data_IF_728883090231
#
_entry.id   IF_728883090231
#
_cell.length_a   1.000
_cell.length_b   1.000
_cell.length_c   1.000
_cell.angle_alpha   90.00
_cell.angle_beta   90.00
_cell.angle_gamma   90.00
#
_symmetry.space_group_name_H-M   'P 1'
#
loop_
_entity.id
_entity.type
_entity.pdbx_description
1 polymer ?
#
# COMPACT_ATOMS: atom_id res chain seq x y z
N UNK A 1 41.77 37.32 17.26
CA UNK A 1 42.83 37.20 17.83
C UNK A 1 42.91 37.92 19.12
N UNK A 2 43.27 37.42 20.33
CA UNK A 2 42.70 37.16 21.79
C UNK A 2 41.39 36.88 21.92
N UNK A 3 41.04 36.78 22.92
CA UNK A 3 41.79 35.47 24.14
C UNK A 3 40.48 34.85 24.49
N UNK A 4 40.81 33.32 24.72
CA UNK A 4 41.42 32.42 25.76
C UNK A 4 40.96 32.80 26.84
N UNK A 5 40.76 31.79 28.08
CA UNK A 5 40.98 30.99 29.77
C UNK A 5 39.39 30.73 29.90
N UNK A 6 39.24 30.07 30.97
CA UNK A 6 39.73 28.41 31.29
C UNK A 6 39.06 27.90 32.42
N UNK A 7 38.79 26.63 32.79
CA UNK A 7 38.95 26.09 33.88
C UNK A 7 37.14 24.82 33.66
N UNK A 8 37.49 23.35 33.68
CA UNK A 8 37.91 22.39 35.11
C UNK A 8 37.79 22.39 36.11
N UNK A 9 37.64 21.34 36.78
CA UNK A 9 37.23 19.84 36.99
C UNK A 9 36.75 18.94 37.71
N UNK A 10 36.52 17.96 37.53
CA UNK A 10 36.59 16.33 38.73
C UNK A 10 35.37 16.55 39.94
N UNK A 11 34.89 15.37 40.16
CA UNK A 11 35.30 14.05 39.82
C UNK A 11 34.54 12.92 40.80
N UNK A 12 35.30 11.91 40.71
CA UNK A 12 34.71 10.31 41.68
C UNK A 12 33.76 10.07 41.37
N UNK A 13 33.32 9.03 41.27
CA UNK A 13 33.87 7.56 41.73
C UNK A 13 33.60 7.06 42.92
N UNK A 14 33.11 5.55 43.69
CA UNK A 14 33.73 4.36 42.75
C UNK A 14 33.50 2.95 43.54
N UNK A 15 33.20 2.07 43.27
CA UNK A 15 32.79 0.69 43.68
C UNK A 15 31.87 -0.02 43.44
N UNK A 16 31.61 -1.84 43.97
CA UNK A 16 32.80 -2.72 43.04
C UNK A 16 32.06 -4.28 44.76
N UNK A 17 32.09 -4.61 43.97
CA UNK A 17 32.13 -6.52 44.58
C UNK A 17 30.46 -6.89 44.65
N UNK A 18 30.62 -8.58 44.83
CA UNK A 18 31.69 -9.70 44.00
C UNK A 18 30.48 -10.66 44.19
N UNK A 19 30.57 -11.97 43.62
CA UNK A 19 30.62 -13.31 44.47
C UNK A 19 29.14 -14.01 43.83
N UNK A 20 29.02 -15.59 44.05
CA UNK A 20 30.06 -16.55 43.66
C UNK A 20 28.73 -17.66 43.25
N UNK A 21 29.16 -18.86 42.73
CA UNK A 21 28.25 -20.10 43.12
C UNK A 21 26.95 -21.07 43.19
N UNK A 22 26.88 -21.33 41.85
CA UNK A 22 26.71 -22.77 41.64
C UNK A 22 25.22 -23.60 42.30
N UNK A 23 24.37 -24.02 41.50
CA UNK A 23 24.45 -25.46 42.15
C UNK A 23 23.31 -26.24 40.58
N UNK A 24 23.14 -27.29 40.23
CA UNK A 24 22.92 -28.00 39.46
C UNK A 24 21.01 -29.08 40.12
N UNK A 25 20.59 -29.15 39.17
CA UNK A 25 19.61 -30.73 39.23
C UNK A 25 19.46 -31.26 37.68
N UNK A 26 19.27 -32.54 37.79
CA UNK A 26 19.35 -33.29 36.72
C UNK A 26 18.27 -34.35 37.02
N UNK A 27 17.68 -35.01 35.56
CA UNK A 27 17.22 -36.14 35.57
C UNK A 27 15.41 -36.43 34.93
N UNK A 28 15.74 -36.73 33.51
CA UNK A 28 14.93 -37.66 33.04
C UNK A 28 12.77 -38.01 33.84
N UNK A 29 12.06 -37.96 33.00
CA UNK A 29 11.37 -39.53 32.42
C UNK A 29 10.19 -39.54 31.84
N UNK A 30 10.21 -39.78 30.55
CA UNK A 30 9.59 -40.89 29.75
C UNK A 30 9.72 -42.10 30.26
N UNK A 31 8.78 -43.33 29.30
CA UNK A 31 7.60 -43.35 28.57
C UNK A 31 6.81 -43.73 28.57
N UNK A 32 5.66 -44.55 27.53
CA UNK A 32 5.11 -45.89 27.35
C UNK A 32 3.57 -45.55 27.64
N UNK A 33 2.73 -45.46 26.30
CA UNK A 33 2.30 -46.65 25.57
C UNK A 33 1.16 -47.58 25.96
N UNK A 34 0.16 -47.87 25.49
CA UNK A 34 -0.33 -48.04 23.85
C UNK A 34 -1.89 -48.19 24.46
N UNK A 35 -2.32 -48.50 23.02
CA UNK A 35 -2.67 -49.16 21.72
C UNK A 35 -4.36 -49.04 21.16
N UNK A 36 -4.49 -49.41 19.81
CA UNK A 36 -5.59 -49.96 18.88
C UNK A 36 -7.00 -49.32 19.13
N UNK A 37 -7.73 -49.50 18.03
CA UNK A 37 -7.82 -50.51 16.71
C UNK A 37 -8.93 -49.79 15.82
N UNK A 38 -8.65 -49.82 14.40
CA UNK A 38 -9.36 -50.90 13.31
C UNK A 38 -10.62 -50.87 13.45
N UNK A 39 -11.60 -51.41 12.23
CA UNK A 39 -11.46 -51.17 10.50
C UNK A 39 -12.80 -51.82 10.41
N UNK A 40 -13.25 -51.60 9.23
CA UNK A 40 -12.58 -51.86 7.72
C UNK A 40 -13.68 -51.70 6.67
N UNK A 41 -13.18 -52.37 5.50
CA UNK A 41 -14.36 -52.34 4.01
C UNK A 41 -14.39 -51.34 3.36
N UNK A 42 -14.69 -50.96 2.18
CA UNK A 42 -14.10 -51.77 0.83
C UNK A 42 -15.13 -52.25 -0.45
N UNK A 43 -14.75 -51.60 -1.33
CA UNK A 43 -15.62 -52.15 -2.69
C UNK A 43 -16.52 -51.36 -3.36
N UNK A 44 -16.42 -51.03 -4.76
CA UNK A 44 -17.31 -50.81 -5.73
C UNK A 44 -16.64 -52.06 -7.14
N UNK A 45 -17.77 -52.91 -7.94
CA UNK A 45 -17.77 -51.72 -9.47
C UNK A 45 -18.56 -52.03 -10.56
N UNK A 46 -18.34 -51.44 -11.70
CA UNK A 46 -19.21 -52.19 -13.07
C UNK A 46 -20.54 -51.74 -12.66
N UNK A 47 -21.25 -52.07 -14.18
CA UNK A 47 -20.66 -51.74 -15.07
C UNK A 47 -21.70 -50.75 -16.38
N UNK A 48 -21.11 -50.68 -17.88
CA UNK A 48 -22.06 -49.82 -18.92
C UNK A 48 -23.32 -50.35 -19.46
N UNK A 49 -23.43 -48.88 -20.02
CA UNK A 49 -24.69 -49.32 -21.24
C UNK A 49 -25.24 -47.85 -22.12
N UNK A 50 -24.38 -48.69 -22.96
CA UNK A 50 -24.48 -47.37 -24.77
C UNK A 50 -26.64 -47.38 -25.11
N UNK A 51 -26.63 -45.86 -25.41
CA UNK A 51 -27.83 -46.00 -26.67
C UNK A 51 -27.14 -44.57 -27.26
N UNK A 52 -27.89 -45.18 -28.66
CA UNK A 52 -27.45 -44.14 -29.69
C UNK A 52 -28.49 -43.35 -30.42
N UNK A 53 -28.75 -42.14 -31.26
CA UNK A 53 -29.26 -40.96 -31.43
C UNK A 53 -30.60 -41.11 -32.26
N UNK A 54 -31.26 -40.49 -31.68
CA UNK A 54 -32.88 -40.55 -32.48
C UNK A 54 -32.97 -39.03 -33.54
N UNK A 55 -33.54 -39.44 -34.41
CA UNK A 55 -33.40 -38.17 -35.76
C UNK A 55 -34.67 -37.00 -35.87
N UNK A 56 -34.40 -35.96 -36.61
CA UNK A 56 -35.13 -35.07 -36.07
C UNK A 56 -36.66 -34.97 -36.91
N UNK A 57 -37.09 -33.79 -36.56
CA UNK A 57 -38.68 -33.71 -37.39
C UNK A 57 -39.06 -32.14 -36.73
N UNK A 58 -39.44 -31.31 -37.79
CA UNK A 58 -38.96 -30.07 -37.97
C UNK A 58 -40.04 -28.83 -37.48
N UNK A 59 -39.42 -27.75 -37.06
CA UNK A 59 -39.49 -26.42 -36.39
C UNK A 59 -41.36 -25.83 -36.94
N UNK A 60 -42.10 -26.10 -35.50
CA UNK A 60 -43.27 -24.63 -36.03
C UNK A 60 -42.74 -23.02 -35.56
N UNK A 61 -43.32 -22.56 -36.16
CA UNK A 61 -42.88 -20.95 -35.89
C UNK A 61 -42.73 -20.33 -34.92
N UNK A 62 -41.91 -19.85 -34.16
CA UNK A 62 -41.79 -19.48 -32.60
C UNK A 62 -42.36 -18.51 -32.36
N UNK A 63 -43.20 -18.33 -31.43
CA UNK A 63 -44.03 -17.00 -31.04
C UNK A 63 -43.72 -15.74 -30.92
N UNK A 64 -44.15 -14.59 -30.81
CA UNK A 64 -43.19 -12.82 -30.75
C UNK A 64 -42.29 -12.84 -29.62
N UNK A 65 -41.01 -13.13 -29.51
CA UNK A 65 -40.69 -12.55 -28.22
C UNK A 65 -40.56 -11.16 -27.76
N UNK A 66 -41.21 -10.71 -26.42
CA UNK A 66 -41.37 -9.57 -26.47
C UNK A 66 -39.88 -8.84 -26.21
N UNK A 67 -39.90 -7.45 -27.09
CA UNK A 67 -38.99 -6.76 -27.11
C UNK A 67 -37.76 -6.64 -25.56
N UNK A 68 -36.93 -7.61 -24.62
CA UNK A 68 -36.56 -6.83 -24.03
C UNK A 68 -35.12 -5.61 -24.46
N UNK A 69 -35.41 -4.43 -24.06
CA UNK A 69 -34.75 -3.38 -24.08
C UNK A 69 -33.32 -4.08 -23.26
N UNK A 70 -32.70 -3.31 -24.18
CA UNK A 70 -30.91 -3.86 -24.27
C UNK A 70 -30.42 -3.47 -22.89
N UNK A 71 -30.28 -4.53 -22.15
CA UNK A 71 -29.30 -4.20 -20.71
C UNK A 71 -27.77 -2.92 -20.93
N UNK A 72 -27.50 -2.26 -20.22
CA UNK A 72 -26.90 -1.19 -20.65
C UNK A 72 -25.45 -1.64 -20.87
N UNK A 73 -24.51 -2.02 -21.85
CA UNK A 73 -23.45 -2.98 -21.92
C UNK A 73 -22.55 -2.75 -21.10
N UNK A 74 -22.55 -3.77 -20.20
CA UNK A 74 -21.09 -3.20 -19.24
C UNK A 74 -20.00 -3.46 -20.36
N UNK A 75 -18.72 -2.61 -19.95
CA UNK A 75 -18.00 -2.64 -20.82
C UNK A 75 -17.00 -3.95 -21.48
N UNK A 76 -16.86 -4.18 -22.30
CA UNK A 76 -16.18 -4.94 -23.24
C UNK A 76 -14.69 -5.23 -22.64
N UNK A 77 -14.12 -6.33 -22.30
CA UNK A 77 -12.79 -6.81 -21.46
C UNK A 77 -12.65 -6.47 -19.86
N UNK A 78 -13.60 -6.43 -19.13
CA UNK A 78 -13.92 -7.43 -17.77
C UNK A 78 -13.36 -6.21 -16.93
N UNK A 79 -12.94 -5.16 -16.97
CA UNK A 79 -12.53 -4.60 -15.98
C UNK A 79 -13.34 -3.41 -15.32
N UNK A 80 -13.08 -4.17 -14.27
CA UNK A 80 -13.35 -3.32 -12.70
C UNK A 80 -13.40 -1.53 -12.74
N UNK A 81 -14.83 -0.68 -13.16
CA UNK A 81 -14.14 0.47 -13.21
C UNK A 81 -14.26 1.32 -11.54
N UNK A 82 -14.98 0.41 -10.28
CA UNK A 82 -14.81 1.06 -9.34
C UNK A 82 -13.64 1.06 -8.84
N UNK A 83 -12.86 -0.26 -8.90
CA UNK A 83 -11.62 -0.31 -8.58
C UNK A 83 -10.38 0.93 -9.70
N UNK A 84 -10.47 1.16 -10.88
CA UNK A 84 -9.41 2.12 -11.42
C UNK A 84 -10.34 3.81 -10.65
N UNK A 85 -11.97 3.87 -10.48
CA UNK A 85 -11.91 4.98 -9.77
C UNK A 85 -11.51 5.37 -8.63
N UNK A 86 -11.31 4.21 -7.57
CA UNK A 86 -10.25 4.20 -6.41
C UNK A 86 -9.04 4.09 -6.38
N UNK A 87 -8.40 4.01 -7.57
CA UNK A 87 -7.08 4.57 -7.14
C UNK A 87 -6.86 5.84 -8.18
N UNK A 88 -7.63 6.16 -8.79
CA UNK A 88 -7.37 7.70 -9.04
C UNK A 88 -7.82 8.87 -8.30
N UNK A 89 -8.46 8.34 -7.08
CA UNK A 89 -9.01 9.21 -5.58
C UNK A 89 -7.48 8.74 -4.96
N UNK A 90 -7.35 7.65 -4.85
CA UNK A 90 -5.94 7.60 -4.43
C UNK A 90 -4.75 8.13 -4.20
N UNK A 91 -4.67 8.10 -5.69
CA UNK A 91 -3.48 8.98 -6.40
C UNK A 91 -3.20 10.87 -6.43
N UNK A 92 -5.09 10.81 -6.49
CA UNK A 92 -5.33 12.55 -6.42
C UNK A 92 -4.80 12.56 -4.62
N UNK A 93 -4.87 12.13 -3.28
CA UNK A 93 -5.36 12.09 -2.42
C UNK A 93 -3.25 11.95 -2.10
N UNK A 94 -2.75 11.42 -2.74
CA UNK A 94 -1.06 11.55 -2.36
C UNK A 94 -0.58 12.51 -3.16
N UNK A 95 -1.43 13.42 -4.43
CA UNK A 95 -0.36 14.07 -5.09
C UNK A 95 -0.59 15.77 -4.00
N UNK A 96 -2.22 15.52 -3.64
CA UNK A 96 -2.32 16.44 -2.79
C UNK A 96 -1.73 16.34 -1.35
N UNK A 97 -1.56 15.56 -0.79
CA UNK A 97 -0.83 15.39 0.39
C UNK A 97 0.66 15.75 0.39
N UNK A 98 1.12 15.11 -0.60
CA UNK A 98 2.79 15.54 -1.17
C UNK A 98 2.98 17.33 -1.09
N UNK A 99 1.63 17.88 -1.48
CA UNK A 99 1.64 19.33 -2.04
C UNK A 99 1.42 20.21 -0.94
N UNK A 100 0.77 19.19 0.19
CA UNK A 100 0.18 20.12 1.84
C UNK A 100 1.48 20.14 2.45
N UNK A 101 2.29 18.96 2.40
CA UNK A 101 3.63 18.42 3.80
C UNK A 101 4.29 19.70 3.43
N UNK A 102 4.78 20.50 2.89
CA UNK A 102 6.26 21.84 2.94
C UNK A 102 4.68 22.82 3.83
N UNK A 103 3.47 23.07 3.82
CA UNK A 103 2.64 23.95 4.27
C UNK A 103 2.38 24.07 6.03
N UNK A 104 2.14 22.68 6.48
CA UNK A 104 1.32 22.06 7.49
C UNK A 104 1.23 23.16 8.82
N UNK A 105 2.86 23.36 9.27
CA UNK A 105 2.99 24.83 10.30
C UNK A 105 1.74 26.10 10.05
N UNK A 106 1.38 26.23 9.08
CA UNK A 106 0.15 27.16 9.16
C UNK A 106 -1.22 27.56 9.75
N UNK A 107 -1.74 25.88 9.31
CA UNK A 107 -3.02 25.80 10.33
C UNK A 107 -3.26 24.55 10.49
N UNK A 108 -3.90 24.62 11.61
CA UNK A 108 -4.59 23.63 12.36
C UNK A 108 -5.64 22.58 11.24
N UNK A 109 -6.15 23.62 10.16
CA UNK A 109 -7.38 23.04 9.39
C UNK A 109 -6.50 22.31 8.77
N UNK A 110 -5.33 22.54 8.01
CA UNK A 110 -4.40 21.94 7.10
C UNK A 110 -3.77 20.61 7.71
N UNK A 111 -3.16 21.09 8.63
CA UNK A 111 -2.70 19.97 9.89
C UNK A 111 -3.88 18.66 10.46
N UNK A 112 -4.71 18.82 9.98
CA UNK A 112 -6.08 17.77 10.84
C UNK A 112 -6.44 17.75 9.10
N UNK A 113 -6.52 18.00 8.04
CA UNK A 113 -6.77 17.63 6.88
C UNK A 113 -6.05 16.70 6.25
N UNK A 114 -4.46 16.60 6.09
CA UNK A 114 -3.12 16.11 6.65
C UNK A 114 -3.06 14.95 7.06
N UNK A 115 -3.45 14.94 8.07
CA UNK A 115 -3.53 13.57 9.33
C UNK A 115 -4.99 12.64 8.99
N UNK A 116 -5.73 13.42 8.52
CA UNK A 116 -6.88 12.66 7.59
C UNK A 116 -6.74 11.87 6.15
N UNK A 117 -5.62 12.30 5.97
CA UNK A 117 -5.24 11.91 4.75
C UNK A 117 -4.44 11.38 4.35
N UNK A 118 -3.03 11.12 5.13
CA UNK A 118 -1.96 10.20 5.69
C UNK A 118 -2.44 9.18 6.21
N UNK A 119 -3.78 9.04 6.76
CA UNK A 119 -4.87 7.44 7.44
C UNK A 119 -5.20 6.93 6.76
N UNK A 120 -6.09 7.63 5.54
CA UNK A 120 -6.21 6.67 4.53
C UNK A 120 -5.37 6.32 2.68
N UNK A 121 -4.99 7.48 2.47
CA UNK A 121 -4.33 7.82 1.22
C UNK A 121 -3.68 6.17 0.85
N UNK A 122 -2.33 6.07 1.44
CA UNK A 122 -1.60 4.76 1.46
C UNK A 122 -2.35 3.51 1.68
N UNK A 123 -2.94 3.60 2.95
CA UNK A 123 -3.61 2.05 2.96
C UNK A 123 -4.69 1.71 1.72
N UNK A 124 -5.39 2.60 1.10
CA UNK A 124 -5.85 2.51 0.14
C UNK A 124 -5.05 1.79 -0.98
N UNK A 125 -4.13 2.32 -1.19
CA UNK A 125 -2.78 1.99 -2.37
C UNK A 125 -2.25 0.17 -2.06
N UNK A 126 -2.31 0.13 -0.04
CA UNK A 126 -1.43 -1.15 0.13
C UNK A 126 -2.35 -2.39 -0.10
N UNK A 127 -3.39 -1.80 0.45
CA UNK A 127 -5.01 -2.44 0.04
C UNK A 127 -5.31 -3.44 -0.96
N UNK A 128 -5.35 -2.26 -2.17
CA UNK A 128 -5.70 -2.66 -3.19
C UNK A 128 -4.34 -3.43 -3.80
N UNK A 129 -3.13 -2.89 -3.87
CA UNK A 129 -1.90 -3.85 -4.38
C UNK A 129 -1.89 -4.95 -3.40
N UNK A 130 -2.47 -5.71 -2.42
CA UNK A 130 -2.79 -6.67 -1.65
C UNK A 130 -3.70 -7.47 -2.45
N UNK A 131 -4.72 -6.55 -3.13
CA UNK A 131 -5.90 -7.31 -3.91
C UNK A 131 -5.66 -7.60 -4.97
N UNK A 132 -4.69 -7.16 -5.90
CA UNK A 132 -4.27 -7.29 -6.97
C UNK A 132 -2.94 -8.17 -7.47
N UNK A 133 -2.43 -8.54 -6.15
CA UNK A 133 -1.68 -9.93 -5.45
C UNK A 133 -2.01 -10.97 -5.34
N UNK A 134 -3.20 -11.31 -5.11
CA UNK A 134 -3.93 -12.62 -4.08
C UNK A 134 -4.04 -13.96 -5.22
N UNK A 135 -3.58 -12.84 -6.71
CA UNK A 135 -3.63 -14.93 -7.45
C UNK A 135 -1.91 -15.01 -7.34
N UNK A 136 -0.71 -14.27 -7.14
CA UNK A 136 0.32 -14.59 -7.49
C UNK A 136 1.20 -15.42 -6.51
N UNK A 137 2.03 -16.65 -7.39
CA UNK A 137 2.63 -17.83 -7.47
C UNK A 137 4.16 -17.94 -7.67
N UNK A 138 4.22 -16.73 -7.61
CA UNK A 138 5.55 -16.10 -8.26
C UNK A 138 6.47 -17.38 -9.52
N UNK A 139 5.08 -17.84 -10.05
CA UNK A 139 5.51 -18.08 -11.07
C UNK A 139 6.41 -17.56 -12.31
N UNK A 140 7.26 -18.09 -13.35
CA UNK A 140 8.81 -17.02 -14.29
C UNK A 140 7.64 -16.08 -14.80
N UNK A 141 6.31 -16.54 -15.54
CA UNK A 141 5.54 -15.19 -16.06
C UNK A 141 5.29 -13.96 -15.07
N UNK A 142 5.13 -14.40 -14.05
CA UNK A 142 4.71 -13.41 -12.83
C UNK A 142 5.51 -12.98 -12.43
N UNK A 143 6.86 -13.91 -12.13
CA UNK A 143 8.02 -13.14 -11.64
C UNK A 143 8.52 -12.14 -12.88
N UNK A 144 8.53 -12.26 -14.01
CA UNK A 144 9.17 -11.70 -15.29
C UNK A 144 8.34 -10.14 -15.02
N UNK A 145 7.15 -10.49 -14.82
CA UNK A 145 6.24 -9.44 -14.82
C UNK A 145 6.40 -8.59 -13.09
N UNK A 146 6.94 -9.06 -12.37
CA UNK A 146 6.95 -8.30 -11.37
C UNK A 146 8.12 -7.45 -11.32
N UNK A 147 9.49 -7.92 -11.85
CA UNK A 147 10.43 -7.46 -12.44
C UNK A 147 10.10 -5.98 -13.26
N UNK A 148 9.49 -6.37 -13.98
CA UNK A 148 9.14 -5.45 -15.33
C UNK A 148 8.16 -4.07 -14.80
N UNK A 149 7.59 -4.51 -13.70
CA UNK A 149 6.04 -3.41 -13.23
C UNK A 149 6.28 -2.88 -12.31
N UNK A 150 7.44 -3.57 -11.61
CA UNK A 150 8.21 -2.73 -9.91
C UNK A 150 9.76 -2.58 -10.28
N UNK A 151 10.57 -3.33 -10.09
CA UNK A 151 11.87 -3.07 -10.32
C UNK A 151 12.84 -2.60 -11.46
N UNK A 152 12.22 -2.47 -12.60
CA UNK A 152 13.12 -1.60 -13.23
C UNK A 152 12.36 -0.13 -13.60
N UNK A 153 11.18 0.11 -13.12
CA UNK A 153 10.37 0.89 -12.98
C UNK A 153 11.33 1.91 -11.60
N UNK A 154 11.70 1.16 -10.51
CA UNK A 154 12.23 1.51 -9.34
C UNK A 154 13.59 1.96 -9.48
N UNK A 155 14.55 1.02 -10.07
CA UNK A 155 15.88 1.68 -10.10
C UNK A 155 15.81 2.86 -11.44
N UNK A 156 14.87 2.70 -12.54
CA UNK A 156 14.98 4.63 -13.36
C UNK A 156 14.56 5.11 -12.40
N UNK A 157 13.65 5.57 -11.39
CA UNK A 157 12.90 6.89 -10.99
C UNK A 157 13.89 7.24 -10.02
N UNK A 158 14.81 5.71 -9.12
CA UNK A 158 15.24 6.21 -7.89
C UNK A 158 16.62 6.78 -8.52
N UNK A 159 17.37 6.51 -9.77
CA UNK A 159 18.52 6.91 -10.11
C UNK A 159 18.03 8.25 -10.76
N UNK A 160 16.63 8.26 -11.42
CA UNK A 160 16.87 9.63 -11.68
C UNK A 160 16.56 10.81 -10.59
N UNK A 161 15.82 10.47 -9.26
CA UNK A 161 15.83 11.21 -8.55
C UNK A 161 17.46 11.67 -7.51
N UNK A 162 18.08 10.56 -7.75
CA UNK A 162 19.90 11.06 -7.73
C UNK A 162 20.16 12.05 -8.21
N UNK A 163 20.01 11.77 -9.47
CA UNK A 163 20.73 13.10 -10.64
C UNK A 163 20.09 14.12 -9.98
N UNK A 164 18.11 14.09 -10.26
CA UNK A 164 17.55 15.37 -9.75
C UNK A 164 17.97 16.16 -8.40
N UNK A 165 18.03 15.27 -7.17
CA UNK A 165 18.99 16.43 -6.54
C UNK A 165 20.19 16.73 -6.27
N UNK A 166 21.05 15.86 -7.00
CA UNK A 166 22.39 16.53 -7.24
C UNK A 166 22.04 17.52 -8.26
N UNK A 167 21.42 17.77 -9.20
CA UNK A 167 21.30 19.12 -10.11
C UNK A 167 20.66 19.75 -9.80
N UNK A 168 19.41 19.76 -9.18
CA UNK A 168 18.74 20.53 -8.18
C UNK A 168 18.72 21.12 -6.62
N UNK A 169 19.61 20.38 -6.28
CA UNK A 169 19.68 20.96 -4.94
C UNK A 169 21.19 20.61 -4.07
N UNK A 170 21.84 20.51 -4.83
CA UNK A 170 23.43 20.60 -4.88
C UNK A 170 24.32 19.07 -4.52
N UNK A 171 23.45 17.98 -3.95
CA UNK A 171 24.09 17.29 -2.67
C UNK A 171 24.50 16.10 -3.70
N UNK A 172 25.00 15.38 -2.95
CA UNK A 172 25.90 14.34 -3.35
C UNK A 172 25.70 13.28 -4.17
N UNK A 173 26.31 12.61 -5.00
CA UNK A 173 25.53 12.28 -6.13
C UNK A 173 25.76 10.41 -5.70
N UNK A 174 25.02 9.87 -4.73
CA UNK A 174 25.16 8.42 -3.71
C UNK A 174 23.59 7.98 -4.49
N UNK A 175 23.91 6.79 -5.42
CA UNK A 175 22.77 6.02 -5.82
C UNK A 175 22.81 4.64 -4.30
N UNK A 176 21.81 4.98 -3.50
CA UNK A 176 21.55 4.54 -2.24
C UNK A 176 20.27 3.47 -3.00
N UNK A 177 20.41 2.65 -3.46
CA UNK A 177 19.23 2.09 -4.13
C UNK A 177 18.63 0.74 -2.82
N UNK A 178 18.98 0.74 -1.67
CA UNK A 178 18.82 -0.12 -0.23
C UNK A 178 17.89 1.03 0.28
N UNK A 179 18.34 2.28 0.19
CA UNK A 179 17.40 3.78 1.45
C UNK A 179 16.31 4.23 0.49
N UNK A 180 15.53 3.97 -0.04
CA UNK A 180 14.19 4.59 -1.10
C UNK A 180 13.94 5.42 -1.00
N UNK A 181 14.33 6.51 -1.81
CA UNK A 181 14.23 7.93 -1.22
C UNK A 181 12.57 8.95 -1.55
N UNK A 182 11.63 8.80 -0.43
CA UNK A 182 10.66 9.52 -0.12
C UNK A 182 8.73 9.18 -1.07
N UNK A 183 9.03 9.03 -2.29
CA UNK A 183 7.99 8.26 -3.00
C UNK A 183 8.63 6.40 -3.20
N UNK A 184 9.93 6.82 -3.48
CA UNK A 184 10.17 5.27 -4.44
C UNK A 184 9.96 3.87 -3.34
N UNK A 185 9.83 4.09 -2.41
CA UNK A 185 9.98 3.34 -0.96
C UNK A 185 8.88 2.00 -1.38
N UNK A 186 7.72 2.97 -1.87
CA UNK A 186 6.53 2.01 -1.91
C UNK A 186 6.58 1.18 -2.94
N UNK A 187 7.69 1.03 -3.89
CA UNK A 187 8.00 -0.21 -5.24
C UNK A 187 8.40 -1.00 -4.57
N UNK A 188 9.60 -0.60 -4.25
CA UNK A 188 10.99 -1.38 -3.31
C UNK A 188 9.30 -2.25 -2.03
N UNK A 189 9.22 -1.62 -1.13
CA UNK A 189 8.03 -2.42 -0.63
C UNK A 189 7.34 -3.25 -1.24
N UNK A 190 6.23 -2.89 -2.07
CA UNK A 190 5.62 -3.72 -3.24
C UNK A 190 6.31 -4.91 -3.69
N UNK A 191 7.35 -4.50 -4.30
CA UNK A 191 8.24 -5.69 -4.54
C UNK A 191 8.28 -7.59 -3.12
N UNK A 192 8.50 -6.82 -2.40
CA UNK A 192 8.78 -8.05 -1.38
C UNK A 192 7.40 -8.28 -0.34
N UNK A 193 6.45 -7.56 -0.75
CA UNK A 193 4.84 -8.03 0.09
C UNK A 193 4.29 -8.62 -1.56
N UNK A 194 4.44 -8.14 -2.34
CA UNK A 194 4.52 -8.98 -3.70
C UNK A 194 4.97 -10.72 -3.77
N UNK A 195 6.49 -10.22 -3.48
CA UNK A 195 7.08 -11.58 -3.74
C UNK A 195 6.83 -12.71 -2.71
N UNK A 196 5.97 -12.21 -1.07
CA UNK A 196 5.86 -12.62 -0.04
C UNK A 196 4.36 -13.33 -0.61
N UNK A 197 3.42 -13.14 -1.17
CA UNK A 197 2.23 -13.28 -1.39
C UNK A 197 1.61 -14.53 -1.18
N UNK A 198 2.38 -15.48 -1.86
CA UNK A 198 2.12 -16.94 -1.94
C UNK A 198 2.06 -16.91 -0.14
N UNK A 199 3.03 -16.87 0.67
CA UNK A 199 3.17 -17.52 2.23
C UNK A 199 2.06 -17.36 3.01
N UNK A 200 1.42 -16.12 2.83
CA UNK A 200 -0.13 -15.37 3.61
C UNK A 200 -1.28 -16.05 3.02
N UNK A 201 -0.90 -16.87 2.25
CA UNK A 201 -2.27 -18.04 1.35
C UNK A 201 -2.33 -19.63 2.22
N UNK A 202 -0.94 -19.89 2.85
CA UNK A 202 -1.11 -21.33 3.69
C UNK A 202 -0.65 -20.48 4.67
N UNK A 203 -0.85 -19.40 5.48
CA UNK A 203 -1.01 -19.38 7.00
C UNK A 203 -2.14 -19.03 7.61
N UNK A 204 -2.38 -19.85 8.58
CA UNK A 204 -4.21 -19.96 9.29
C UNK A 204 -4.90 -18.85 9.33
N UNK A 205 -4.17 -17.82 9.96
CA UNK A 205 -4.88 -16.35 10.52
C UNK A 205 -3.85 -15.37 10.06
N UNK A 206 -3.88 -15.41 8.78
CA UNK A 206 -2.85 -14.11 7.92
C UNK A 206 -3.16 -12.28 8.61
N UNK A 207 -4.24 -12.16 8.46
CA UNK A 207 -4.60 -11.02 9.23
C UNK A 207 -3.86 -10.48 10.68
N UNK A 208 -4.50 -11.80 11.29
CA UNK A 208 -3.80 -11.90 12.92
C UNK A 208 -2.28 -11.62 12.88
N UNK A 209 -1.58 -12.17 12.09
CA UNK A 209 -0.06 -12.70 12.19
C UNK A 209 0.80 -11.15 11.53
N UNK A 210 -0.28 -10.95 10.61
CA UNK A 210 0.29 -9.68 9.91
C UNK A 210 0.38 -8.20 10.54
N UNK A 211 -1.31 -8.26 11.82
CA UNK A 211 -1.24 -7.44 13.02
C UNK A 211 0.29 -7.54 13.85
N UNK A 212 0.60 -8.87 14.32
CA UNK A 212 1.36 -9.38 15.19
C UNK A 212 2.85 -8.96 14.68
N UNK A 213 3.07 -9.00 13.26
CA UNK A 213 4.52 -8.68 12.83
C UNK A 213 4.25 -6.74 12.56
N UNK A 214 3.21 -6.12 12.45
CA UNK A 214 3.28 -4.61 12.62
C UNK A 214 3.41 -4.18 14.01
N UNK A 215 2.85 -4.75 14.92
CA UNK A 215 3.46 -4.53 16.50
C UNK A 215 4.66 -4.58 16.68
N UNK A 216 5.30 -6.18 16.80
CA UNK A 216 6.83 -6.41 16.93
C UNK A 216 7.81 -5.56 15.75
N UNK A 217 7.75 -4.91 14.92
CA UNK A 217 8.28 -4.00 13.71
C UNK A 217 8.51 -2.72 14.50
N UNK A 218 7.25 -2.16 15.46
CA UNK A 218 7.22 -0.79 16.18
C UNK A 218 7.76 -1.09 17.47
N UNK A 219 8.08 -2.48 18.54
CA UNK A 219 8.85 -2.61 19.20
C UNK A 219 10.78 -2.48 18.70
N UNK A 220 10.98 -2.68 17.64
CA UNK A 220 12.22 -2.39 17.41
C UNK A 220 12.75 -0.91 16.48
N UNK A 221 13.94 -0.58 16.79
CA UNK A 221 14.26 0.82 15.58
C UNK A 221 14.73 0.70 14.44
N UNK A 222 13.77 0.19 13.54
CA UNK A 222 13.95 -0.51 11.86
C UNK A 222 14.10 0.93 11.27
N UNK A 223 15.43 1.35 11.22
CA UNK A 223 15.90 2.82 10.87
C UNK A 223 16.37 2.37 9.30
N UNK A 224 16.22 3.19 8.33
CA UNK A 224 17.19 3.09 6.98
C UNK A 224 17.09 2.21 5.89
N UNK A 225 17.29 0.92 6.36
CA UNK A 225 16.67 -0.22 5.03
C UNK A 225 15.27 -0.65 4.43
N UNK A 226 15.69 -0.14 3.36
CA UNK A 226 14.57 -0.66 2.72
C UNK A 226 13.15 0.06 3.15
N UNK A 227 13.39 1.12 3.77
CA UNK A 227 11.98 1.74 4.66
C UNK A 227 11.30 0.38 5.73
N UNK A 228 12.28 -1.20 6.03
CA UNK A 228 11.52 -2.23 6.84
C UNK A 228 10.60 -1.73 7.79
N UNK A 229 10.60 -0.94 8.57
CA UNK A 229 9.57 -0.21 9.61
C UNK A 229 8.31 -0.15 9.01
N UNK A 230 8.56 0.98 7.89
CA UNK A 230 7.06 1.04 7.16
C UNK A 230 6.70 0.11 6.33
N UNK A 231 7.44 -0.68 5.56
CA UNK A 231 7.00 -1.83 4.98
C UNK A 231 6.20 -2.98 6.19
N UNK A 232 6.57 -3.00 7.21
CA UNK A 232 5.75 -4.10 8.37
C UNK A 232 4.91 -3.68 9.24
N UNK A 233 5.06 -1.96 8.98
CA UNK A 233 3.61 -1.49 9.95
C UNK A 233 2.46 -1.44 8.92
N UNK A 234 2.75 -1.77 7.80
CA UNK A 234 1.73 -1.26 6.76
C UNK A 234 1.25 -2.72 6.53
N UNK A 235 1.84 -3.95 6.59
CA UNK A 235 1.73 -5.08 6.08
C UNK A 235 0.21 -5.71 6.48
N UNK A 236 -0.71 -5.09 7.21
CA UNK A 236 -1.69 -5.60 7.84
C UNK A 236 -3.16 -5.33 6.75
N UNK A 237 -2.90 -3.78 5.82
CA UNK A 237 -3.71 -3.50 4.89
C UNK A 237 -3.38 -3.98 3.47
N UNK A 238 -2.00 -5.13 3.67
CA UNK A 238 -1.69 -5.66 2.40
C UNK A 238 -2.11 -7.15 2.63
N UNK A 239 -2.31 -7.58 3.53
CA UNK A 239 -3.14 -9.07 3.92
C UNK A 239 -4.38 -9.16 3.69
N UNK A 240 -5.15 -8.03 4.28
CA UNK A 240 -6.76 -7.79 4.32
C UNK A 240 -6.55 -7.75 2.80
N UNK A 241 -5.96 -6.55 1.85
CA UNK A 241 -6.06 -6.54 0.51
C UNK A 241 -6.09 -8.30 -0.13
N UNK A 242 -5.39 -9.02 0.07
CA UNK A 242 -4.93 -10.27 0.00
C UNK A 242 -6.18 -11.01 -0.18
N UNK A 243 -6.97 -10.93 0.95
CA UNK A 243 -8.16 -11.23 1.40
C UNK A 243 -9.34 -10.93 0.65
N UNK A 244 -9.32 -9.70 0.07
CA UNK A 244 -10.78 -8.99 -0.22
C UNK A 244 -10.83 -9.69 -1.74
N UNK A 245 -12.48 -10.03 -1.59
CA UNK A 245 -13.12 -10.27 -2.90
C UNK A 245 -14.07 -9.35 -3.76
N UNK A 246 -14.25 -9.38 -5.24
CA UNK A 246 -15.40 -8.80 -5.74
C UNK A 246 -16.41 -8.58 -4.98
N UNK A 247 -17.02 -9.57 -4.23
CA UNK A 247 -18.47 -9.47 -3.79
C UNK A 247 -18.47 -8.20 -2.48
N UNK A 248 -17.01 -7.90 -2.01
CA UNK A 248 -17.16 -7.10 -0.57
C UNK A 248 -16.93 -5.70 -1.11
N UNK A 249 -16.73 -5.69 -2.37
CA UNK A 249 -16.10 -4.23 -2.77
C UNK A 249 -18.02 -3.84 -3.78
N UNK A 250 -18.86 -5.32 -3.74
CA UNK A 250 -20.23 -5.01 -4.30
C UNK A 250 -21.03 -4.77 -2.97
N UNK A 251 -20.91 -5.07 -1.94
CA UNK A 251 -21.16 -4.91 -0.46
C UNK A 251 -21.18 -3.46 -0.18
N UNK A 252 -19.69 -3.13 -0.16
CA UNK A 252 -19.48 -1.72 0.18
C UNK A 252 -20.09 -0.17 -0.68
N UNK A 253 -20.58 -0.81 -1.63
CA UNK A 253 -20.83 0.13 -2.33
C UNK A 253 -23.08 0.23 -2.89
N UNK A 254 -23.67 -0.45 -1.64
CA UNK A 254 -25.06 -0.51 -0.93
C UNK A 254 -24.92 0.22 -0.43
N UNK A 255 -26.37 1.22 -0.60
CA UNK A 255 -26.51 2.97 -0.09
C UNK A 255 -26.78 2.75 2.00
N UNK A 256 -27.21 1.79 2.51
CA UNK A 256 -26.93 1.43 3.74
C UNK A 256 -25.03 1.84 4.65
N UNK A 257 -24.40 1.12 3.65
CA UNK A 257 -22.96 1.16 4.18
C UNK A 257 -22.44 2.47 3.58
N UNK A 258 -23.03 3.00 2.48
CA UNK A 258 -22.69 4.43 1.89
C UNK A 258 -23.34 5.55 2.77
N UNK A 259 -24.49 5.07 3.09
CA UNK A 259 -25.21 5.99 4.29
C UNK A 259 -24.45 6.12 5.39
N UNK A 260 -23.58 5.13 6.30
CA UNK A 260 -23.04 4.63 7.56
C UNK A 260 -21.25 5.27 7.37
N UNK A 261 -20.97 5.40 6.29
CA UNK A 261 -19.79 5.78 5.13
C UNK A 261 -20.09 7.78 6.04
N UNK A 262 -20.93 8.36 6.37
CA UNK A 262 -20.92 9.97 6.07
C UNK A 262 -20.56 10.03 7.43
N UNK A 263 -20.96 9.58 8.50
CA UNK A 263 -20.94 9.88 10.02
C UNK A 263 -19.96 9.63 10.15
N UNK A 264 -19.02 8.15 9.56
CA UNK A 264 -17.38 7.53 10.20
C UNK A 264 -16.68 8.44 9.52
N UNK A 265 -16.77 9.19 8.17
CA UNK A 265 -15.84 9.98 7.86
C UNK A 265 -16.02 11.44 8.24
N UNK A 266 -17.30 11.73 8.63
CA UNK A 266 -17.21 13.34 9.45
C UNK A 266 -16.45 13.04 10.77
N UNK A 267 -16.89 11.68 11.64
CA UNK A 267 -16.41 11.28 13.21
C UNK A 267 -14.75 11.07 12.65
N UNK A 268 -14.30 10.78 11.61
CA UNK A 268 -13.06 10.57 11.52
C UNK A 268 -11.87 12.44 11.20
N UNK A 269 -12.85 13.00 10.53
CA UNK A 269 -12.33 14.47 10.22
C UNK A 269 -11.99 15.30 11.43
N UNK A 270 -13.72 14.96 12.20
CA UNK A 270 -13.52 15.65 13.82
C UNK A 270 -12.64 15.10 14.41
N UNK A 271 -12.23 14.19 14.54
CA UNK A 271 -11.41 13.35 15.19
C UNK A 271 -9.33 14.31 15.28
N UNK A 272 -9.20 13.55 13.58
CA UNK A 272 -8.25 14.34 13.02
C UNK A 272 -8.12 15.99 13.39
N UNK A 273 -9.33 16.80 13.12
CA UNK A 273 -8.88 18.29 13.64
C UNK A 273 -9.02 18.70 15.54
N UNK A 274 -9.43 17.25 16.45
CA UNK A 274 -9.50 17.20 17.99
C UNK A 274 -7.63 17.45 17.65
N UNK A 275 -7.15 15.87 17.31
CA UNK A 275 -6.49 15.07 17.58
C UNK A 275 -4.43 15.90 16.82
N UNK A 276 -4.83 16.93 16.42
CA UNK A 276 -4.09 18.00 15.16
C UNK A 276 -3.06 18.73 16.26
N UNK A 277 -3.01 19.52 17.19
CA UNK A 277 -2.17 19.93 18.12
C UNK A 277 -1.68 19.14 19.12
N UNK A 278 -1.73 17.83 19.11
CA UNK A 278 -1.25 16.99 20.27
C UNK A 278 -0.83 15.67 19.87
N UNK A 279 -1.01 15.52 18.12
CA UNK A 279 -0.06 14.15 17.63
C UNK A 279 0.68 14.49 16.67
N UNK A 280 2.35 14.11 16.68
CA UNK A 280 3.01 14.17 15.94
C UNK A 280 2.67 13.37 14.61
N UNK A 281 2.92 14.15 13.49
CA UNK A 281 2.43 13.37 12.04
C UNK A 281 3.25 11.72 11.94
N UNK A 282 4.53 11.81 12.47
CA UNK A 282 5.10 10.63 12.58
C UNK A 282 4.30 9.22 12.98
N UNK A 283 3.19 9.10 13.70
CA UNK A 283 1.82 8.30 14.07
C UNK A 283 1.75 7.91 12.62
N UNK A 284 1.22 8.62 12.03
CA UNK A 284 -0.12 8.64 10.62
C UNK A 284 1.33 8.29 9.07
N UNK A 285 2.74 8.55 8.97
CA UNK A 285 3.63 7.81 8.39
C UNK A 285 4.07 6.25 8.27
N UNK A 286 3.59 5.78 9.57
CA UNK A 286 3.72 4.33 10.28
C UNK A 286 5.23 4.33 9.97
N UNK A 287 6.40 4.89 10.21
CA UNK A 287 7.71 4.67 9.89
C UNK A 287 8.72 4.18 11.24
N UNK A 288 7.99 4.98 12.49
CA UNK A 288 8.66 5.30 13.78
C UNK A 288 8.12 3.79 14.59
N UNK A 289 9.37 3.34 15.43
CA UNK A 289 9.01 2.31 16.68
C UNK A 289 8.79 3.44 17.98
N UNK A 290 8.21 2.82 19.46
CA UNK A 290 8.00 2.95 20.34
C UNK A 290 8.77 4.55 20.80
N UNK A 291 9.94 3.93 20.80
CA UNK A 291 11.18 4.79 21.36
C UNK A 291 11.11 6.07 20.64
N UNK A 292 11.54 6.01 19.44
CA UNK A 292 11.70 7.45 18.60
C UNK A 292 9.64 8.14 18.60
N UNK A 293 8.85 7.51 19.12
CA UNK A 293 7.32 8.19 19.32
C UNK A 293 7.29 8.57 20.99
N UNK A 294 8.44 8.64 21.67
CA UNK A 294 8.57 8.82 23.05
C UNK A 294 7.38 7.96 23.71
N UNK A 295 6.83 7.03 23.57
CA UNK A 295 5.85 6.02 24.32
C UNK A 295 6.56 4.47 24.88
N UNK A 296 5.89 4.19 25.62
CA UNK A 296 6.07 2.78 26.01
C UNK A 296 5.63 1.66 24.69
N UNK A 297 5.55 0.70 24.82
CA UNK A 297 5.53 -0.35 23.86
C UNK A 297 4.00 -1.04 24.19
N UNK A 298 3.47 -0.72 25.35
CA UNK A 298 2.03 -0.81 25.53
C UNK A 298 1.27 -0.07 25.51
N UNK A 299 1.55 1.25 25.50
CA UNK A 299 0.47 2.89 25.15
C UNK A 299 1.52 2.52 23.50
N UNK A 300 2.24 2.09 22.72
CA UNK A 300 2.57 1.93 20.79
C UNK A 300 1.54 1.14 20.84
N UNK A 301 1.47 -0.51 21.49
CA UNK A 301 0.45 -0.96 20.59
C UNK A 301 -1.32 -0.97 20.68
N UNK A 302 -1.42 -0.06 21.91
CA UNK A 302 -2.78 -0.09 22.26
C UNK A 302 -3.42 1.03 20.92
N UNK A 303 -2.32 1.86 20.93
CA UNK A 303 -2.78 3.28 20.02
C UNK A 303 -2.35 2.44 18.47
N UNK A 304 -1.20 1.61 18.17
CA UNK A 304 -1.45 1.03 16.70
C UNK A 304 -2.63 0.23 16.37
N UNK A 305 -2.97 -0.88 17.49
CA UNK A 305 -3.97 -1.12 17.17
C UNK A 305 -5.39 -0.35 17.38
N UNK A 306 -5.86 0.55 17.90
CA UNK A 306 -7.16 1.49 17.93
C UNK A 306 -6.60 2.35 16.26
N UNK A 307 -5.68 2.84 15.81
CA UNK A 307 -5.20 3.60 14.36
C UNK A 307 -5.27 2.18 13.78
N UNK A 308 -4.92 0.89 13.36
CA UNK A 308 -5.35 -0.19 12.89
C UNK A 308 -6.82 -0.33 12.35
N UNK A 309 -7.95 -0.26 13.47
CA UNK A 309 -9.05 -0.47 12.91
C UNK A 309 -9.71 0.47 12.85
N UNK A 310 -9.86 1.90 12.74
CA UNK A 310 -9.75 3.49 12.86
C UNK A 310 -9.51 3.23 10.93
N UNK A 311 -8.57 3.36 10.99
CA UNK A 311 -7.94 3.19 9.11
C UNK A 311 -8.48 2.34 8.39
N UNK A 312 -9.12 1.09 8.90
CA UNK A 312 -10.08 -0.12 8.25
C UNK A 312 -11.02 0.38 8.06
N UNK A 313 -11.58 1.29 8.97
CA UNK A 313 -12.93 2.12 8.87
C UNK A 313 -12.86 3.13 7.98
N UNK A 314 -12.29 4.15 7.83
CA UNK A 314 -11.89 5.57 7.24
C UNK A 314 -11.57 5.07 5.56
N UNK A 315 -10.93 3.63 5.57
CA UNK A 315 -11.03 2.67 4.57
C UNK A 315 -11.75 2.64 3.74
N UNK A 316 -12.61 1.79 3.92
CA UNK A 316 -14.16 1.39 3.59
C UNK A 316 -15.13 2.28 3.47
N UNK A 317 -14.81 3.50 4.37
CA UNK A 317 -15.67 4.40 4.32
C UNK A 317 -15.65 5.23 3.09
N UNK A 318 -14.27 5.85 2.50
CA UNK A 318 -14.20 6.29 1.28
C UNK A 318 -14.19 5.36 0.33
N UNK A 319 -13.97 4.30 0.49
CA UNK A 319 -13.98 3.17 -0.80
C UNK A 319 -15.94 3.36 -1.31
N UNK A 320 -16.47 3.22 -0.37
CA UNK A 320 -17.74 3.00 -0.26
C UNK A 320 -18.84 4.26 -1.58
N UNK A 321 -17.90 5.43 -0.82
CA UNK A 321 -18.24 6.59 -1.81
C UNK A 321 -17.92 6.57 -3.05
N UNK A 322 -16.75 6.28 -3.44
CA UNK A 322 -16.17 6.27 -4.70
C UNK A 322 -17.53 5.35 -5.62
N UNK A 323 -17.96 6.29 -7.00
CA UNK A 323 -18.85 5.15 -7.69
C UNK A 323 -18.54 4.65 -8.33
N UNK A 324 -18.77 3.45 -8.60
CA UNK A 324 -18.50 2.03 -8.89
C UNK A 324 -18.79 2.30 -10.52
N UNK A 325 -19.73 2.90 -11.26
CA UNK A 325 -19.93 3.50 -12.73
C UNK A 325 -18.88 4.12 -13.63
N UNK A 326 -18.84 3.80 -14.99
CA UNK A 326 -17.92 4.39 -15.73
C UNK A 326 -17.75 5.66 -15.20
N UNK A 327 -16.86 6.54 -15.39
CA UNK A 327 -16.42 7.77 -15.43
C UNK A 327 -15.42 8.24 -16.13
N UNK A 328 -15.98 8.93 -17.43
CA UNK A 328 -14.93 8.92 -18.35
C UNK A 328 -13.42 9.40 -18.50
N UNK A 329 -13.35 10.48 -18.09
CA UNK A 329 -12.35 10.92 -16.85
C UNK A 329 -11.30 10.26 -15.94
N UNK A 330 -12.23 9.73 -14.91
CA UNK A 330 -11.54 9.35 -13.85
C UNK A 330 -11.48 8.22 -13.82
N UNK A 331 -12.07 7.09 -14.64
CA UNK A 331 -12.17 5.79 -14.88
C UNK A 331 -10.37 5.71 -15.87
N UNK A 332 -10.80 6.58 -17.01
CA UNK A 332 -9.73 6.63 -17.66
C UNK A 332 -8.62 6.77 -17.41
N UNK A 333 -7.91 7.57 -16.34
CA UNK A 333 -6.90 8.03 -15.43
C UNK A 333 -6.80 6.76 -14.57
N UNK A 334 -7.66 5.89 -13.51
CA UNK A 334 -7.19 5.16 -12.83
C UNK A 334 -6.26 4.12 -13.82
N UNK A 335 -6.37 3.97 -15.11
CA UNK A 335 -5.16 3.30 -15.51
C UNK A 335 -3.74 3.52 -15.65
N UNK A 336 -3.65 4.83 -15.33
CA UNK A 336 -2.40 5.80 -15.62
C UNK A 336 -2.03 6.24 -14.09
N UNK A 337 -2.46 5.84 -12.95
CA UNK A 337 -1.98 5.92 -11.73
C UNK A 337 -0.49 5.84 -10.96
N UNK A 338 0.27 5.18 -11.75
CA UNK A 338 1.49 5.10 -11.42
C UNK A 338 2.62 5.93 -12.29
N UNK A 339 1.92 6.27 -13.59
CA UNK A 339 2.54 7.57 -13.85
C UNK A 339 2.36 8.92 -12.71
N UNK A 340 1.31 9.33 -12.68
CA UNK A 340 1.17 10.00 -12.01
C UNK A 340 1.94 9.86 -10.21
N UNK A 341 2.24 8.68 -9.85
CA UNK A 341 3.04 8.35 -8.72
C UNK A 341 4.21 8.58 -9.25
N UNK A 342 5.13 8.22 -9.94
CA UNK A 342 6.39 8.24 -9.91
C UNK A 342 6.70 9.71 -11.04
N UNK A 343 5.87 10.40 -11.24
CA UNK A 343 6.44 11.39 -11.63
C UNK A 343 5.82 12.73 -11.08
N UNK A 344 4.41 12.84 -10.05
CA UNK A 344 4.59 13.73 -9.16
C UNK A 344 5.74 13.81 -8.17
N UNK A 345 6.34 13.18 -7.99
CA UNK A 345 7.50 13.79 -7.02
C UNK A 345 8.39 14.64 -7.45
N UNK A 346 9.00 14.59 -8.89
CA UNK A 346 9.89 16.15 -9.75
C UNK A 346 8.93 16.80 -9.71
N UNK A 347 7.88 17.51 -9.67
CA UNK A 347 7.10 18.83 -9.51
C UNK A 347 6.96 19.14 -8.49
N UNK A 348 6.86 18.20 -7.20
CA UNK A 348 6.20 18.56 -5.77
C UNK A 348 7.66 18.94 -5.11
N UNK A 349 8.98 18.43 -5.72
CA UNK A 349 10.35 18.69 -5.07
C UNK A 349 10.95 19.67 -6.01
N UNK A 350 10.45 19.75 -6.64
CA UNK A 350 10.81 21.45 -7.40
C UNK A 350 10.05 22.41 -7.07
N UNK A 351 8.68 22.11 -7.19
CA UNK A 351 8.25 23.39 -6.02
C UNK A 351 8.95 23.36 -4.70
N UNK A 352 9.65 22.82 -4.18
CA UNK A 352 10.52 23.18 -2.96
C UNK A 352 11.47 23.64 -2.91
N UNK A 353 11.99 23.15 -4.23
CA UNK A 353 13.71 23.69 -4.38
C UNK A 353 13.89 25.32 -5.35
N UNK A 354 12.31 25.41 -5.86
CA UNK A 354 12.02 26.68 -6.25
C UNK A 354 10.89 27.77 -5.97
N UNK A 355 11.19 27.38 -4.46
CA UNK A 355 10.77 28.87 -3.26
C UNK A 355 9.26 29.12 -3.60
N UNK A 356 8.21 28.16 -4.18
CA UNK A 356 6.94 28.37 -4.77
C UNK A 356 6.39 28.26 -3.05
N UNK A 357 6.32 27.52 -2.29
CA UNK A 357 5.65 27.15 -1.00
C UNK A 357 6.37 28.81 -0.13
N UNK A 358 7.01 29.21 -0.08
CA UNK A 358 7.39 30.48 0.53
C UNK A 358 6.92 31.66 0.40
N UNK A 359 6.41 31.37 -0.95
CA UNK A 359 5.29 33.05 -1.79
C UNK A 359 3.90 33.35 -0.08
N UNK A 360 3.99 34.27 -0.05
CA UNK A 360 3.14 34.53 0.91
C UNK A 360 2.11 34.54 0.76
N UNK A 361 1.59 34.39 -0.36
CA UNK A 361 -0.22 33.97 -0.90
C UNK A 361 -0.12 32.65 -0.67
N UNK A 362 0.30 31.45 -0.77
CA UNK A 362 0.34 30.03 -0.44
C UNK A 362 0.41 30.03 1.06
N UNK A 363 0.90 30.96 2.07
CA UNK A 363 0.71 30.94 3.17
C UNK A 363 -0.82 32.06 3.95
N UNK A 364 -1.92 31.40 2.84
CA UNK A 364 -3.94 31.41 2.65
C UNK A 364 -4.47 31.01 2.56
N UNK A 365 -5.95 30.49 3.05
CA UNK A 365 -7.09 29.79 2.89
C UNK A 365 -7.19 30.05 1.60
N UNK A 366 -6.86 30.92 0.44
CA UNK A 366 -7.13 30.49 -1.03
C UNK A 366 -5.52 30.10 -1.23
N UNK A 367 -4.54 30.12 -1.01
CA UNK A 367 -3.35 29.74 -1.26
C UNK A 367 -3.61 28.06 -1.57
N UNK A 368 -3.93 27.33 0.03
CA UNK A 368 -4.22 26.01 0.06
C UNK A 368 -5.01 25.38 -1.01
N UNK A 369 -6.30 26.35 -1.69
CA UNK A 369 -7.02 25.79 -2.14
C UNK A 369 -6.93 25.93 -3.77
N UNK A 370 -5.89 26.89 -3.97
CA UNK A 370 -5.18 27.53 -5.32
C UNK A 370 -3.88 25.71 -5.48
N UNK A 371 -3.12 25.54 -4.64
CA UNK A 371 -2.19 24.34 -4.06
C UNK A 371 -3.03 23.49 -4.50
N UNK A 372 -4.26 23.23 -3.60
CA UNK A 372 -5.00 21.70 -3.78
C UNK A 372 -5.72 21.85 -5.07
N UNK A 373 -6.16 22.85 -5.86
CA UNK A 373 -6.55 22.36 -6.84
C UNK A 373 -5.23 22.44 -7.82
N UNK A 374 -4.36 22.63 -7.86
CA UNK A 374 -2.88 22.91 -8.96
C UNK A 374 -2.54 21.04 -8.72
N UNK A 375 -2.14 20.73 -7.69
CA UNK A 375 -2.53 19.08 -7.02
C UNK A 375 -3.44 18.40 -7.72
N UNK A 376 -4.76 18.44 -7.82
CA UNK A 376 -5.47 18.08 -8.55
C UNK A 376 -5.19 17.46 -10.30
N UNK A 377 -5.16 19.24 -10.75
CA UNK A 377 -4.79 19.16 -12.65
C UNK A 377 -3.49 18.65 -12.62
N UNK A 378 -1.94 18.87 -11.88
CA UNK A 378 -1.15 18.11 -12.42
C UNK A 378 -1.32 16.71 -12.16
N UNK A 379 -2.25 15.95 -10.96
CA UNK A 379 -3.04 14.66 -11.32
C UNK A 379 -3.67 13.97 -12.65
N UNK A 380 -4.03 15.04 -12.88
CA UNK A 380 -4.90 15.03 -14.95
C UNK A 380 -4.25 14.87 -15.60
N UNK A 381 -2.93 15.73 -15.71
CA UNK A 381 -1.83 15.89 -16.54
C UNK A 381 -0.76 14.72 -16.43
N UNK A 382 -0.72 14.26 -15.63
CA UNK A 382 0.17 13.16 -15.45
C UNK A 382 -0.08 12.23 -15.68
N UNK A 383 -1.74 11.82 -15.75
CA UNK A 383 -2.61 10.84 -16.01
C UNK A 383 -2.59 10.72 -17.34
N UNK A 384 -2.56 11.77 -18.06
CA UNK A 384 -2.80 12.28 -19.57
C UNK A 384 -2.36 11.10 -20.73
N UNK A 385 -2.65 10.66 -22.11
CA UNK A 385 -2.16 9.92 -23.02
C UNK A 385 -1.02 10.92 -23.12
N UNK A 386 -0.40 11.91 -23.21
CA UNK A 386 1.07 12.49 -24.00
C UNK A 386 2.00 11.91 -22.79
N UNK A 387 2.23 11.89 -21.68
CA UNK A 387 2.21 11.94 -20.20
C UNK A 387 2.68 10.48 -20.51
N UNK A 388 1.96 9.94 -20.61
CA UNK A 388 2.08 8.12 -20.66
C UNK A 388 2.77 7.35 -22.30
N UNK A 389 2.80 8.28 -23.00
CA UNK A 389 3.66 7.95 -24.06
C UNK A 389 4.65 7.96 -23.80
N UNK A 390 5.20 9.44 -23.33
CA UNK A 390 6.46 10.24 -22.98
C UNK A 390 7.65 9.30 -22.21
N UNK A 391 6.65 8.91 -21.04
CA UNK A 391 7.57 8.04 -20.14
C UNK A 391 7.21 6.52 -19.90
N UNK A 392 6.26 6.01 -20.88
CA UNK A 392 5.84 4.80 -21.11
C UNK A 392 7.08 4.07 -20.83
N UNK A 393 8.46 4.50 -21.58
CA UNK A 393 9.33 3.64 -21.38
C UNK A 393 10.10 3.06 -19.77
N UNK A 394 10.26 4.31 -18.96
CA UNK A 394 10.32 4.38 -17.18
C UNK A 394 9.45 3.47 -16.61
N UNK A 395 8.30 3.91 -17.27
CA UNK A 395 6.93 3.41 -16.32
C UNK A 395 6.44 1.84 -16.50
N UNK A 396 6.33 1.42 -17.85
CA UNK A 396 5.91 0.39 -18.31
C UNK A 396 6.70 -0.44 -19.56
N UNK A 397 8.40 -0.75 -19.06
CA UNK A 397 9.46 -0.84 -19.71
C UNK A 397 9.25 -2.02 -21.18
N UNK A 398 9.37 -2.24 -22.01
CA UNK A 398 9.11 -3.41 -23.02
C UNK A 398 10.92 -3.83 -22.63
N UNK A 399 10.99 -4.65 -21.99
CA UNK A 399 11.82 -6.02 -21.49
C UNK A 399 11.42 -6.97 -22.74
N UNK A 400 11.06 -6.60 -24.18
CA UNK A 400 11.25 -7.90 -25.18
C UNK A 400 12.61 -8.28 -25.73
N UNK A 401 13.04 -10.00 -24.95
CA UNK A 401 14.23 -10.96 -25.42
C UNK A 401 15.27 -10.76 -24.10
N UNK A 402 14.96 -9.42 -23.29
CA UNK A 402 15.85 -9.05 -21.98
C UNK A 402 15.96 -10.54 -20.71
N UNK A 403 14.59 -10.74 -20.76
CA UNK A 403 14.10 -11.86 -19.82
C UNK A 403 13.85 -13.24 -20.57
N UNK A 404 14.59 -14.81 -19.92
CA UNK A 404 14.36 -15.82 -20.54
C UNK A 404 13.37 -16.09 -21.14
N UNK A 405 12.64 -16.84 -22.07
CA UNK A 405 11.40 -16.92 -22.96
C UNK A 405 10.72 -18.44 -22.17
N UNK A 406 9.25 -18.37 -22.54
CA UNK A 406 9.23 -20.18 -22.23
C UNK A 406 9.16 -20.99 -23.09
N UNK A 407 10.37 -20.81 -24.21
CA UNK A 407 10.79 -21.64 -25.50
C UNK A 407 12.29 -22.15 -24.62
N UNK A 408 12.78 -21.24 -23.62
CA UNK A 408 13.93 -21.29 -23.93
C UNK A 408 14.32 -22.11 -22.18
N UNK A 409 13.33 -23.59 -22.56
CA UNK A 409 13.58 -24.79 -21.50
C UNK A 409 14.05 -26.12 -22.91
N UNK A 410 14.04 -25.97 -24.11
CA UNK A 410 14.32 -26.86 -24.81
C UNK A 410 14.97 -27.43 -25.71
N UNK A 411 16.36 -26.48 -25.03
CA UNK A 411 18.05 -26.79 -25.42
C UNK A 411 18.79 -26.90 -24.20
N UNK A 412 18.30 -27.53 -23.10
CA UNK A 412 19.11 -28.20 -21.95
C UNK A 412 18.82 -29.66 -21.83
#
# INVERSE_FOLDING_TARGET
MTDQLTGRADGRGNGHRDRDDDTEHEVDAEPVVDATDAADVVAAPEADAEVEPAAATPAGPPAPQATQAPAPAEGTNGRDSHLDNVKFVAITLVVVGHAWGPMLAWSRSLEAAYLFLYTVHMPIFVTLSGYFSRHFTASPRQARSLVRSVVVPYLIIESAFTLYRHFGAGQDLEFALHDPWWITWFLATLFFWRLSSPVWRVVRFPIVIAVVVSLAAGSAELTGALELGRMLQYLPFFVIGLSLRREHFAWLRTLWVRLAAVPILAGAIYGAYVLAPHVSVEWVYWRQGNEALGVSYPIFALVKIAQLAATVLVLLAVISLVPGRRLPVITGFGAASMYAYLLHGFAAKGAEWWDVYDLPFVHTHAGIVVVTLAAVVLTLVLCSPPVRVLFSWAVQPKLEGWLRGPTDRSLS
#
